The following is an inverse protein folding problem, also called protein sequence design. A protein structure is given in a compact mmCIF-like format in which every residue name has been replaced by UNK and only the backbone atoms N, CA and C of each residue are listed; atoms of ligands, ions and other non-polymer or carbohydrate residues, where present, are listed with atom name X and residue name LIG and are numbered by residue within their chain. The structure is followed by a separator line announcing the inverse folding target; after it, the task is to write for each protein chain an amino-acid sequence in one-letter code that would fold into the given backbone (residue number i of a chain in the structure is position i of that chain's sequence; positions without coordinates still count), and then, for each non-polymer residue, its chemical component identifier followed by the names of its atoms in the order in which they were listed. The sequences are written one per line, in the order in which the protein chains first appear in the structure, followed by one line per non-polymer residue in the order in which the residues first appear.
data_IF_917593352973
#
_entry.id   IF_917593352973
#
_cell.length_a   1.000
_cell.length_b   1.000
_cell.length_c   1.000
_cell.angle_alpha   90.00
_cell.angle_beta   90.00
_cell.angle_gamma   90.00
#
_symmetry.space_group_name_H-M   'P 1'
#
loop_
_entity.id
_entity.type
_entity.pdbx_description
1 polymer ?
#
# COMPACT_ATOMS: atom_id res chain seq x y z
N UNK A 1 5.58 -8.87 3.57
CA UNK A 1 6.68 -8.60 2.45
C UNK A 1 7.88 -9.65 2.19
N UNK A 2 8.82 -9.42 3.64
CA UNK A 2 9.98 -9.77 3.80
C UNK A 2 10.55 -11.08 3.87
N UNK A 3 9.37 -12.29 4.05
CA UNK A 3 9.54 -13.56 4.33
C UNK A 3 8.88 -14.48 2.37
N UNK A 4 8.25 -13.19 1.69
CA UNK A 4 8.54 -14.01 -0.06
C UNK A 4 9.88 -13.74 -0.61
N UNK A 5 11.02 -12.76 -0.68
CA UNK A 5 11.90 -12.41 -0.43
C UNK A 5 12.83 -13.42 -0.25
N UNK A 6 12.88 -13.26 1.39
CA UNK A 6 14.11 -13.91 2.41
C UNK A 6 13.42 -15.67 1.87
N UNK A 7 12.37 -16.42 1.65
CA UNK A 7 12.06 -17.41 1.60
C UNK A 7 12.37 -17.91 0.55
N UNK A 8 11.97 -17.55 -0.64
CA UNK A 8 13.24 -17.21 -2.26
C UNK A 8 14.66 -17.43 -2.32
N UNK A 9 15.03 -16.52 -1.68
CA UNK A 9 16.85 -16.37 -1.86
C UNK A 9 17.51 -18.06 -1.07
N UNK A 10 16.73 -17.79 0.13
CA UNK A 10 17.03 -18.72 1.05
C UNK A 10 17.23 -19.86 0.45
N UNK A 11 15.80 -20.54 -0.46
CA UNK A 11 15.37 -21.51 -0.86
C UNK A 11 16.87 -22.03 -2.59
N UNK A 12 17.08 -20.99 -2.48
CA UNK A 12 17.95 -21.09 -3.75
C UNK A 12 19.55 -20.86 -3.17
N UNK A 13 19.95 -21.14 -1.90
CA UNK A 13 21.40 -21.27 -1.47
C UNK A 13 22.20 -19.91 -0.91
N UNK A 14 20.68 -18.52 -1.18
CA UNK A 14 21.25 -17.67 -1.04
C UNK A 14 21.45 -17.05 0.05
N UNK A 15 22.44 -15.88 0.84
CA UNK A 15 22.07 -15.40 2.35
C UNK A 15 21.28 -14.10 1.80
N UNK A 16 20.87 -13.38 2.63
CA UNK A 16 20.24 -12.32 2.71
C UNK A 16 20.56 -10.88 3.56
N UNK A 17 20.22 -9.89 3.43
CA UNK A 17 20.14 -8.86 3.96
C UNK A 17 18.98 -7.85 3.74
N UNK A 18 18.52 -7.85 5.10
CA UNK A 18 17.01 -6.96 4.76
C UNK A 18 16.80 -5.94 5.71
N UNK A 19 16.77 -4.69 4.60
CA UNK A 19 16.79 -3.43 5.14
C UNK A 19 15.24 -2.72 5.73
N UNK A 20 14.41 -3.12 6.58
CA UNK A 20 13.04 -3.30 6.69
C UNK A 20 12.31 -1.59 6.39
N UNK A 21 12.14 -1.23 6.39
CA UNK A 21 11.31 0.00 6.94
C UNK A 21 11.04 0.75 8.20
N UNK A 22 11.51 2.02 8.28
CA UNK A 22 11.97 2.75 9.50
C UNK A 22 10.59 2.42 10.42
N UNK A 23 9.83 2.91 10.05
CA UNK A 23 8.10 2.88 11.02
C UNK A 23 8.19 1.50 11.18
N UNK A 24 8.45 0.61 10.82
CA UNK A 24 7.73 -1.27 11.23
C UNK A 24 9.22 -2.02 11.09
N UNK A 25 10.04 -1.75 11.70
CA UNK A 25 11.60 -2.88 11.88
C UNK A 25 11.07 -3.93 12.86
N UNK A 26 9.95 -3.80 13.86
CA UNK A 26 10.28 -4.74 15.12
C UNK A 26 10.09 -6.19 14.61
N UNK A 27 8.94 -6.31 13.59
CA UNK A 27 8.50 -7.31 13.15
C UNK A 27 9.70 -8.42 12.08
N UNK A 28 10.49 -7.42 11.39
CA UNK A 28 11.85 -7.26 11.00
C UNK A 28 12.83 -8.79 11.77
N UNK A 29 13.17 -7.90 12.50
CA UNK A 29 13.78 -8.09 14.36
C UNK A 29 13.01 -9.87 14.56
N UNK A 30 12.28 -9.68 14.55
CA UNK A 30 11.34 -10.89 15.24
C UNK A 30 11.03 -11.84 14.01
N UNK A 31 11.47 -11.32 12.95
CA UNK A 31 11.79 -12.71 11.64
C UNK A 31 13.15 -13.41 11.57
N UNK A 32 14.07 -12.20 12.32
CA UNK A 32 15.57 -13.14 12.32
C UNK A 32 15.52 -13.50 13.67
N UNK A 33 15.18 -13.55 14.73
CA UNK A 33 14.93 -14.09 15.98
C UNK A 33 14.60 -15.72 15.69
N UNK A 34 13.80 -15.66 14.97
CA UNK A 34 12.64 -17.19 14.94
C UNK A 34 13.38 -17.69 13.73
N UNK A 35 14.35 -17.12 13.07
CA UNK A 35 15.27 -17.79 11.80
C UNK A 35 16.31 -18.01 12.65
N UNK A 36 17.05 -17.53 13.68
CA UNK A 36 17.91 -18.33 14.59
C UNK A 36 17.15 -19.51 15.75
N UNK A 37 16.54 -19.47 15.64
CA UNK A 37 15.70 -20.42 16.65
C UNK A 37 15.71 -21.55 15.79
N UNK A 38 15.16 -21.04 14.23
CA UNK A 38 14.88 -22.60 13.69
C UNK A 38 16.35 -23.11 13.00
N UNK A 39 17.44 -22.50 13.54
CA UNK A 39 18.70 -23.14 13.01
C UNK A 39 19.42 -22.46 11.76
N UNK A 40 19.42 -21.72 11.19
CA UNK A 40 19.97 -21.00 10.37
C UNK A 40 21.46 -20.73 10.81
N UNK A 41 22.31 -20.56 9.73
CA UNK A 41 23.61 -20.32 10.26
C UNK A 41 23.82 -18.90 10.05
N UNK A 42 25.23 -18.50 11.48
CA UNK A 42 24.97 -17.06 11.44
C UNK A 42 25.70 -16.18 10.27
N UNK A 43 24.74 -15.12 10.02
CA UNK A 43 25.37 -14.52 8.37
C UNK A 43 24.41 -15.09 7.55
N UNK A 44 23.50 -15.93 7.48
CA UNK A 44 22.40 -16.36 6.52
C UNK A 44 21.50 -15.63 6.15
N UNK A 45 20.76 -14.98 7.19
CA UNK A 45 19.93 -14.07 7.43
C UNK A 45 19.79 -12.64 8.53
N UNK A 46 20.57 -11.54 7.96
CA UNK A 46 20.55 -10.73 8.50
C UNK A 46 19.47 -9.49 8.29
N UNK A 47 19.59 -8.97 9.49
CA UNK A 47 18.20 -7.67 9.83
C UNK A 47 19.00 -5.98 9.84
N UNK A 48 18.94 -5.54 9.55
CA UNK A 48 19.48 -3.64 9.40
C UNK A 48 18.60 -2.94 9.37
N UNK A 49 17.75 -2.51 10.59
CA UNK A 49 17.17 -1.58 10.76
C UNK A 49 17.95 -0.28 10.87
N UNK A 50 17.64 0.85 9.76
CA UNK A 50 17.69 2.17 10.01
C UNK A 50 17.08 3.28 9.79
N UNK A 51 17.52 4.49 10.31
CA UNK A 51 16.72 5.63 11.00
C UNK A 51 16.59 6.20 9.16
N UNK A 52 15.92 7.22 9.60
CA UNK A 52 15.36 8.02 7.79
C UNK A 52 16.57 8.77 7.45
N UNK A 53 17.52 9.02 8.26
CA UNK A 53 18.55 9.97 7.92
C UNK A 53 19.46 9.04 7.04
N UNK A 54 19.78 7.50 7.62
CA UNK A 54 20.89 6.76 6.86
C UNK A 54 20.49 5.89 5.99
N UNK A 55 19.04 5.82 5.79
CA UNK A 55 18.39 5.16 4.60
C UNK A 55 18.69 5.08 3.42
N UNK A 56 19.09 7.01 3.16
CA UNK A 56 19.43 6.54 1.64
C UNK A 56 21.05 5.99 1.65
N UNK A 57 21.96 6.46 2.24
CA UNK A 57 23.39 6.50 2.36
C UNK A 57 23.63 4.37 2.78
N UNK A 58 22.57 3.91 3.48
CA UNK A 58 22.74 2.79 3.35
C UNK A 58 21.88 2.18 2.09
N UNK A 59 21.47 2.17 1.58
CA UNK A 59 20.61 1.72 0.45
C UNK A 59 21.69 1.68 -0.98
N UNK A 60 22.23 3.21 -0.71
CA UNK A 60 23.44 3.68 -2.20
C UNK A 60 24.48 2.39 -1.94
N UNK A 61 25.30 2.31 -0.42
CA UNK A 61 26.21 1.76 -0.57
C UNK A 61 25.53 0.21 -0.98
N UNK A 62 24.62 -0.35 -0.41
CA UNK A 62 24.25 -2.21 -1.01
C UNK A 62 23.78 -1.76 -2.57
N UNK A 63 23.58 -1.03 -3.15
CA UNK A 63 23.46 -0.90 -4.55
C UNK A 63 24.84 -0.93 -5.12
N UNK A 64 25.62 -0.36 -4.69
CA UNK A 64 26.93 -0.32 -5.33
C UNK A 64 27.93 -1.48 -4.60
N UNK A 65 28.05 -2.14 -3.81
CA UNK A 65 28.82 -3.11 -3.81
C UNK A 65 28.95 -4.12 -4.44
N UNK A 66 29.52 -4.46 -4.26
CA UNK A 66 30.41 -5.22 -5.59
C UNK A 66 29.93 -6.98 -4.81
N UNK A 67 29.73 -7.09 -3.61
CA UNK A 67 29.91 -7.90 -2.94
C UNK A 67 27.75 -8.79 -2.28
N UNK A 68 27.35 -7.80 -3.46
CA UNK A 68 25.55 -7.99 -3.63
C UNK A 68 25.56 -8.61 -5.12
N UNK A 69 25.01 -9.73 -5.23
CA UNK A 69 24.85 -9.71 -6.65
C UNK A 69 23.45 -9.74 -6.82
N UNK A 70 22.24 -9.13 -6.28
CA UNK A 70 20.91 -9.35 -6.23
C UNK A 70 19.74 -8.43 -5.02
N UNK A 71 19.24 -6.79 -6.39
CA UNK A 71 18.52 -6.24 -5.52
C UNK A 71 17.09 -6.51 -5.37
N UNK A 72 16.38 -7.17 -4.28
CA UNK A 72 15.02 -7.20 -4.39
C UNK A 72 14.07 -5.72 -3.72
N UNK A 73 13.14 -4.63 -4.00
CA UNK A 73 13.07 -3.99 -3.51
C UNK A 73 11.67 -4.16 -3.75
N UNK A 74 10.81 -3.69 -2.91
CA UNK A 74 9.19 -2.91 -2.39
C UNK A 74 9.03 -1.95 -1.91
N UNK A 75 8.35 -0.76 -2.49
CA UNK A 75 8.12 0.30 -2.40
C UNK A 75 7.80 1.56 -3.48
N UNK A 76 7.60 2.45 -3.30
CA UNK A 76 7.74 3.51 -4.13
C UNK A 76 8.18 3.47 -5.66
N UNK A 77 7.19 3.68 -7.18
CA UNK A 77 8.22 3.70 -7.99
C UNK A 77 9.11 4.63 -8.04
N UNK A 78 9.49 5.54 -7.50
CA UNK A 78 10.42 6.82 -7.74
C UNK A 78 11.86 6.04 -7.15
N UNK A 79 11.48 5.69 -5.97
CA UNK A 79 12.67 4.92 -5.04
C UNK A 79 13.16 3.78 -6.04
N UNK A 80 12.57 2.77 -6.19
CA UNK A 80 12.40 1.90 -7.07
C UNK A 80 13.58 2.30 -8.72
N UNK A 81 13.06 3.54 -9.27
CA UNK A 81 13.37 4.24 -9.96
C UNK A 81 15.52 4.50 -9.76
N UNK A 82 15.72 5.03 -8.51
CA UNK A 82 16.66 5.62 -7.45
C UNK A 82 17.46 4.40 -7.60
N UNK A 83 16.97 3.00 -7.03
CA UNK A 83 17.68 2.01 -6.87
C UNK A 83 18.20 1.13 -8.08
N UNK A 84 17.32 0.80 -9.01
CA UNK A 84 17.94 0.53 -10.18
C UNK A 84 18.81 1.39 -10.78
N UNK A 85 18.48 2.72 -10.94
CA UNK A 85 19.93 3.42 -11.29
C UNK A 85 21.24 3.05 -10.68
N UNK A 86 21.19 3.17 -9.32
CA UNK A 86 22.32 2.86 -8.52
C UNK A 86 22.92 1.30 -8.87
N UNK A 87 21.96 0.50 -9.04
CA UNK A 87 22.66 -1.01 -9.24
C UNK A 87 23.42 -1.24 -10.93
N UNK A 88 22.96 -0.30 -11.39
CA UNK A 88 23.19 -0.82 -12.84
C UNK A 88 25.08 -0.38 -12.75
N UNK A 89 25.59 0.62 -11.73
CA UNK A 89 27.12 0.73 -12.21
C UNK A 89 27.91 -0.55 -11.22
N UNK A 90 27.44 -2.16 -10.68
CA UNK A 90 27.89 -3.23 -10.90
C UNK A 90 26.95 -4.29 -11.65
N UNK A 91 26.13 -3.45 -12.54
CA UNK A 91 24.93 -4.71 -13.55
C UNK A 91 24.44 -5.80 -12.45
N UNK A 92 23.93 -5.20 -11.54
CA UNK A 92 22.88 -6.58 -10.78
C UNK A 92 22.20 -6.66 -10.76
N UNK A 93 21.68 -7.80 -10.27
CA UNK A 93 19.79 -8.45 -11.23
C UNK A 93 18.99 -7.44 -10.09
N UNK A 94 17.98 -6.95 -10.75
CA UNK A 94 17.52 -6.03 -10.29
C UNK A 94 15.89 -6.74 -10.30
N UNK A 95 15.24 -6.58 -9.05
CA UNK A 95 13.39 -7.00 -8.78
C UNK A 95 12.66 -6.28 -8.10
N UNK A 96 11.68 -5.57 -9.15
CA UNK A 96 11.08 -4.35 -8.39
C UNK A 96 9.15 -4.48 -8.33
N UNK A 97 9.09 -4.23 -7.01
CA UNK A 97 7.54 -4.16 -6.74
C UNK A 97 7.22 -3.21 -6.50
N UNK A 98 6.56 -2.02 -7.35
CA UNK A 98 5.95 -0.90 -7.40
C UNK A 98 4.80 -0.26 -6.45
N UNK A 99 4.51 0.63 -7.11
CA UNK A 99 3.37 1.34 -6.82
C UNK A 99 2.28 0.77 -7.94
N UNK A 100 1.23 0.82 -7.60
CA UNK A 100 0.14 0.75 -8.13
C UNK A 100 -1.08 1.16 -8.39
N UNK A 101 -1.96 1.07 -9.26
CA UNK A 101 -3.28 2.06 -9.25
C UNK A 101 -4.41 1.24 -9.95
N UNK A 102 -4.73 -0.24 -9.24
CA UNK A 102 -5.75 -1.03 -9.69
C UNK A 102 -6.68 -0.30 -9.99
N UNK A 103 -7.36 -0.55 -11.39
CA UNK A 103 -8.82 -0.23 -11.47
C UNK A 103 -10.16 -1.77 -11.11
N UNK A 104 -11.12 -0.92 -10.78
CA UNK A 104 -12.23 -2.15 -10.46
C UNK A 104 -13.28 -1.42 -11.45
N UNK A 105 -13.66 -2.71 -12.18
CA UNK A 105 -14.34 -2.33 -13.61
C UNK A 105 -16.01 -2.86 -13.40
N UNK A 106 -17.14 -2.09 -13.31
CA UNK A 106 -18.15 -2.96 -12.71
C UNK A 106 -19.41 -2.47 -13.90
N UNK A 107 -19.44 -3.71 -14.59
CA UNK A 107 -20.00 -3.75 -16.02
C UNK A 107 -21.85 -3.52 -15.99
N UNK A 108 -22.77 -3.30 -16.57
CA UNK A 108 -23.68 -3.22 -16.24
C UNK A 108 -24.26 -4.83 -16.29
N UNK A 109 -23.82 -5.75 -16.57
CA UNK A 109 -24.43 -7.21 -16.67
C UNK A 109 -23.40 -7.60 -15.06
N UNK A 110 -23.00 -6.77 -14.01
CA UNK A 110 -22.42 -7.47 -13.15
C UNK A 110 -23.17 -7.32 -12.07
N UNK A 111 -22.98 -8.48 -11.59
CA UNK A 111 -24.06 -8.73 -10.08
C UNK A 111 -23.37 -7.44 -9.06
N UNK A 112 -24.04 -6.80 -8.78
CA UNK A 112 -23.83 -5.74 -7.83
C UNK A 112 -23.59 -6.23 -6.66
N UNK A 113 -23.84 -7.06 -5.80
CA UNK A 113 -23.84 -8.06 -4.47
C UNK A 113 -22.48 -8.19 -4.61
N UNK A 114 -22.02 -9.02 -5.73
CA UNK A 114 -20.44 -9.43 -5.91
C UNK A 114 -19.59 -8.34 -5.70
N UNK A 115 -19.79 -7.24 -6.40
CA UNK A 115 -19.36 -6.54 -7.23
C UNK A 115 -19.22 -5.32 -5.98
N UNK A 116 -19.95 -5.19 -4.68
CA UNK A 116 -19.72 -4.34 -4.11
C UNK A 116 -18.50 -5.36 -2.53
N UNK A 117 -19.40 -6.62 -2.22
CA UNK A 117 -18.52 -7.02 -1.75
C UNK A 117 -16.86 -6.99 -1.81
N UNK A 118 -16.61 -8.00 -3.20
CA UNK A 118 -15.37 -7.61 -4.07
C UNK A 118 -14.80 -5.99 -3.49
N UNK A 119 -15.25 -5.15 -3.84
CA UNK A 119 -14.95 -3.83 -3.69
C UNK A 119 -14.54 -3.38 -2.56
N UNK A 120 -15.04 -4.09 -1.41
CA UNK A 120 -14.77 -3.74 0.08
C UNK A 120 -13.83 -4.07 0.49
N UNK A 121 -13.32 -5.87 0.41
CA UNK A 121 -12.42 -6.41 0.53
C UNK A 121 -10.80 -6.05 -0.06
N UNK A 122 -11.27 -6.01 -1.72
CA UNK A 122 -10.14 -5.10 -2.20
C UNK A 122 -9.63 -3.56 -2.04
N UNK A 123 -10.49 -2.79 -1.27
CA UNK A 123 -10.40 -1.40 -1.30
C UNK A 123 -9.85 -1.25 0.36
N UNK A 124 -10.59 -1.77 1.24
CA UNK A 124 -9.79 -1.54 2.65
C UNK A 124 -9.31 -2.13 3.61
N UNK A 125 -8.96 -3.74 2.81
CA UNK A 125 -7.93 -4.63 4.01
C UNK A 125 -6.43 -3.84 3.88
N UNK A 126 -6.27 -3.81 5.16
CA UNK A 126 -4.95 -3.02 5.63
C UNK A 126 -5.30 -1.15 5.71
N UNK A 127 -6.64 -0.78 5.59
CA UNK A 127 -6.54 0.84 5.80
C UNK A 127 -6.52 1.20 4.31
N UNK A 128 -5.96 0.63 2.96
CA UNK A 128 -5.96 0.63 1.75
C UNK A 128 -4.51 1.19 1.58
N UNK A 129 -3.65 0.43 2.06
CA UNK A 129 -2.42 0.49 2.24
C UNK A 129 -1.49 -0.42 1.91
N UNK A 130 -2.17 -0.84 0.30
CA UNK A 130 -1.91 -2.34 0.02
C UNK A 130 -1.22 -1.78 -1.42
N UNK A 131 -0.04 -2.27 -2.46
CA UNK A 131 -0.29 -1.63 -3.78
C UNK A 131 -1.00 -2.46 -4.57
N UNK A 132 -1.85 -3.61 -4.16
CA UNK A 132 -3.09 -4.06 -5.05
C UNK A 132 -4.38 -3.60 -4.63
N UNK A 133 -4.48 -2.57 -3.68
CA UNK A 133 -5.88 -2.21 -3.10
C UNK A 133 -6.57 -1.42 -4.32
N UNK A 134 -7.73 -1.58 -4.46
CA UNK A 134 -8.27 -0.72 -5.27
C UNK A 134 -8.25 0.65 -5.24
N UNK A 135 -7.52 1.54 -6.37
CA UNK A 135 -7.20 2.95 -6.68
C UNK A 135 -8.56 3.87 -7.22
N UNK A 136 -9.02 3.06 -8.38
CA UNK A 136 -10.00 3.64 -9.72
C UNK A 136 -11.04 2.33 -9.33
N UNK A 137 -12.79 3.34 -9.64
CA UNK A 137 -13.70 2.80 -9.88
C UNK A 137 -14.45 3.10 -10.99
N UNK A 138 -14.59 2.49 -11.91
CA UNK A 138 -15.21 2.32 -13.14
C UNK A 138 -16.26 1.50 -12.80
N UNK A 139 -17.56 2.76 -13.39
CA UNK A 139 -18.87 2.05 -12.79
C UNK A 139 -19.99 2.17 -13.75
N UNK A 140 -20.35 1.48 -14.80
CA UNK A 140 -21.30 1.80 -15.97
C UNK A 140 -22.47 1.99 -15.55
N UNK A 141 -22.75 3.43 -16.40
CA UNK A 141 -23.32 4.10 -16.25
C UNK A 141 -24.90 4.26 -15.57
N UNK A 142 -25.58 3.06 -16.44
CA UNK A 142 -26.70 2.23 -15.83
C UNK A 142 -27.59 1.85 -14.36
N UNK A 143 -25.54 1.44 -13.57
CA UNK A 143 -25.82 0.83 -12.47
C UNK A 143 -25.09 1.97 -11.36
N UNK A 144 -24.27 2.69 -11.77
CA UNK A 144 -23.68 3.63 -11.16
C UNK A 144 -24.93 4.17 -9.62
N UNK A 145 -25.78 4.65 -9.80
CA UNK A 145 -26.12 5.21 -8.31
C UNK A 145 -26.57 4.22 -7.49
N UNK A 146 -26.81 2.69 -8.05
CA UNK A 146 -26.96 1.56 -7.33
C UNK A 146 -26.22 0.88 -6.70
N UNK A 147 -24.72 1.31 -7.23
CA UNK A 147 -23.40 0.57 -6.97
C UNK A 147 -23.08 1.21 -5.78
N UNK A 148 -23.21 3.03 -5.99
CA UNK A 148 -23.15 3.90 -4.99
C UNK A 148 -23.69 3.38 -3.84
N UNK A 149 -25.07 3.36 -3.78
CA UNK A 149 -26.10 3.50 -2.37
C UNK A 149 -25.47 2.24 -2.33
N UNK A 150 -25.28 1.16 -2.51
CA UNK A 150 -24.89 0.03 -2.14
C UNK A 150 -23.44 -0.72 -1.25
N UNK A 151 -22.52 0.40 -1.88
CA UNK A 151 -21.32 0.61 -1.62
C UNK A 151 -21.25 1.45 0.09
N UNK A 152 -22.10 2.48 -0.55
CA UNK A 152 -22.64 3.43 1.09
C UNK A 152 -22.84 2.38 2.52
N UNK A 153 -23.90 1.70 1.70
CA UNK A 153 -24.45 0.42 3.05
C UNK A 153 -23.45 0.14 3.72
N UNK A 154 -22.83 -0.64 2.83
CA UNK A 154 -21.58 -1.63 3.33
C UNK A 154 -20.32 -1.05 4.16
N UNK A 155 -20.07 0.01 3.78
CA UNK A 155 -18.95 0.93 4.21
C UNK A 155 -19.69 1.71 5.65
N UNK A 156 -20.70 1.90 6.11
CA UNK A 156 -21.94 2.35 7.27
C UNK A 156 -21.43 0.92 8.24
N UNK A 157 -20.95 -0.35 7.84
CA UNK A 157 -20.84 -1.33 8.75
C UNK A 157 -19.32 -0.95 9.32
N UNK A 158 -18.34 -0.30 8.80
CA UNK A 158 -17.21 -0.45 8.93
C UNK A 158 -16.51 0.26 10.48
N UNK A 159 -15.73 -0.19 11.43
CA UNK A 159 -15.70 0.44 12.78
C UNK A 159 -14.46 0.85 12.23
N UNK A 160 -13.53 2.25 12.99
CA UNK A 160 -12.05 2.33 12.69
C UNK A 160 -11.84 2.71 14.26
N UNK A 161 -10.89 2.51 14.44
CA UNK A 161 -10.31 1.91 15.92
C UNK A 161 -8.94 1.72 16.07
N UNK A 162 -8.59 1.20 16.94
CA UNK A 162 -7.38 0.84 17.47
C UNK A 162 -7.35 -0.95 16.85
N UNK A 163 -6.06 -1.17 15.81
CA UNK A 163 -5.68 -2.54 15.71
C UNK A 163 -5.97 -4.02 16.81
N UNK A 164 -5.49 -3.55 17.81
CA UNK A 164 -5.64 -4.80 18.92
C UNK A 164 -6.77 -4.78 19.20
N UNK A 165 -8.16 -4.10 19.10
CA UNK A 165 -9.69 -4.05 19.55
C UNK A 165 -10.40 -4.86 18.31
N UNK A 166 -10.50 -6.17 18.96
CA UNK A 166 -11.21 -7.25 17.55
C UNK A 166 -12.63 -6.27 16.63
N UNK A 167 -13.04 -5.81 17.39
CA UNK A 167 -14.54 -4.78 16.77
C UNK A 167 -13.74 -3.86 15.17
N UNK A 168 -12.53 -3.83 15.84
CA UNK A 168 -11.84 -2.87 14.36
C UNK A 168 -11.53 -3.81 13.17
N UNK A 169 -12.97 -2.88 11.86
CA UNK A 169 -12.12 -3.18 10.28
C UNK A 169 -11.03 -2.39 9.83
N UNK A 170 -10.91 -1.27 10.30
CA UNK A 170 -9.88 -0.21 9.42
C UNK A 170 -8.92 0.57 10.99
N UNK A 171 -7.73 -0.09 11.09
CA UNK A 171 -6.96 0.53 11.86
C UNK A 171 -6.58 1.96 11.24
N UNK A 172 -5.66 2.28 11.95
CA UNK A 172 -4.73 3.67 11.55
C UNK A 172 -3.99 3.52 10.19
N UNK A 173 -3.70 5.16 10.03
CA UNK A 173 -2.75 5.18 8.86
C UNK A 173 -1.57 5.20 9.35
N UNK A 174 -0.09 4.67 8.72
CA UNK A 174 0.78 4.45 9.12
C UNK A 174 1.57 5.41 9.85
N UNK A 175 1.18 6.93 9.24
CA UNK A 175 1.64 8.06 10.09
C UNK A 175 0.72 9.17 9.35
N UNK A 176 1.38 10.37 10.13
CA UNK A 176 0.67 11.36 9.06
C UNK A 176 1.09 11.99 7.94
N UNK A 177 2.17 11.51 7.16
CA UNK A 177 2.68 11.83 5.86
C UNK A 177 1.63 11.30 5.23
N UNK A 178 0.66 9.98 5.85
CA UNK A 178 -0.10 9.35 4.73
C UNK A 178 -2.00 10.04 4.75
N UNK A 179 -1.50 10.47 5.81
CA UNK A 179 -3.07 10.83 6.23
C UNK A 179 -3.16 12.40 5.03
N UNK A 180 -1.93 13.08 5.51
CA UNK A 180 -1.92 14.59 4.64
C UNK A 180 -1.88 14.31 3.33
N UNK A 181 -1.66 13.00 2.81
CA UNK A 181 -1.83 13.06 1.21
C UNK A 181 -2.87 12.18 1.03
N UNK A 182 -3.85 11.01 1.90
CA UNK A 182 -5.07 11.05 1.68
C UNK A 182 -6.20 12.01 1.56
N UNK A 183 -5.92 13.47 2.47
CA UNK A 183 -6.70 14.71 2.37
C UNK A 183 -6.46 15.59 1.98
N UNK A 184 -5.28 16.18 1.11
CA UNK A 184 -5.00 16.64 0.34
C UNK A 184 -5.82 16.24 -1.41
N UNK A 185 -5.57 14.93 -1.44
CA UNK A 185 -6.21 14.12 -2.62
C UNK A 185 -7.63 14.25 -2.68
N UNK A 186 -8.46 14.34 -1.75
CA UNK A 186 -9.67 14.40 -1.61
C UNK A 186 -9.99 15.99 -1.63
N UNK A 187 -9.05 16.95 -1.32
CA UNK A 187 -10.10 18.11 -1.16
C UNK A 187 -9.15 18.59 -3.02
N UNK A 188 -8.04 18.11 -3.81
CA UNK A 188 -8.18 18.27 -4.51
C UNK A 188 -9.84 17.56 -6.14
N UNK A 189 -9.82 16.86 -4.83
CA UNK A 189 -11.17 16.22 -5.93
C UNK A 189 -12.07 16.95 -5.79
N UNK A 190 -12.60 17.46 -4.77
CA UNK A 190 -14.00 18.02 -4.09
C UNK A 190 -13.64 19.78 -4.53
N UNK A 191 -12.51 19.96 -5.20
CA UNK A 191 -12.47 21.23 -5.36
C UNK A 191 -12.73 21.58 -7.36
N UNK A 192 -12.70 20.23 -7.67
CA UNK A 192 -12.81 19.59 -9.46
C UNK A 192 -13.58 19.51 -9.45
N UNK A 193 -14.65 18.96 -8.11
CA UNK A 193 -16.27 18.89 -8.41
C UNK A 193 -16.88 17.43 -8.23
N UNK A 194 -15.99 16.79 -7.82
CA UNK A 194 -16.15 15.43 -7.18
C UNK A 194 -16.90 15.66 -5.95
N UNK A 195 -17.75 14.71 -5.10
CA UNK A 195 -18.45 15.04 -4.11
C UNK A 195 -18.40 13.64 -3.70
N UNK A 196 -18.19 14.25 -2.05
CA UNK A 196 -17.86 12.97 -0.76
C UNK A 196 -19.55 12.61 -0.54
N UNK A 197 -19.70 11.25 -0.42
CA UNK A 197 -20.62 10.63 0.24
C UNK A 197 -20.64 10.07 0.94
N UNK A 198 -19.90 9.78 1.68
CA UNK A 198 -19.72 9.42 2.91
C UNK A 198 -18.17 9.66 3.19
N UNK A 199 -18.01 9.79 4.70
CA UNK A 199 -16.81 9.76 5.04
C UNK A 199 -16.34 11.50 5.08
N UNK A 200 -14.96 11.03 4.91
CA UNK A 200 -13.71 11.97 4.24
C UNK A 200 -12.92 12.79 5.86
N UNK A 201 -13.43 12.81 6.79
CA UNK A 201 -12.70 13.35 8.06
C UNK A 201 -11.44 12.39 8.43
N UNK A 202 -10.89 13.45 8.92
CA UNK A 202 -9.66 12.91 10.12
C UNK A 202 -10.11 12.13 11.25
N UNK A 203 -9.61 10.82 11.75
CA UNK A 203 -10.33 10.71 13.12
C UNK A 203 -8.85 11.06 14.14
N UNK A 204 -8.79 10.31 15.58
CA UNK A 204 -8.54 10.94 16.08
C UNK A 204 -6.62 10.00 16.24
N UNK A 205 -5.78 10.92 16.17
CA UNK A 205 -4.43 10.31 16.03
C UNK A 205 -4.34 10.31 14.28
N UNK A 206 -3.79 9.53 13.63
CA UNK A 206 -3.91 9.42 12.12
C UNK A 206 -4.98 7.96 11.77
N UNK A 207 -6.14 7.85 12.52
CA UNK A 207 -7.29 7.37 12.06
C UNK A 207 -8.02 7.71 10.95
N UNK A 208 -8.15 7.42 9.77
CA UNK A 208 -9.48 8.38 9.24
C UNK A 208 -10.27 7.87 8.26
N UNK A 209 -11.72 8.42 8.43
CA UNK A 209 -12.72 7.61 7.57
C UNK A 209 -12.54 7.09 6.40
N UNK A 210 -13.36 5.93 6.53
CA UNK A 210 -13.25 5.26 4.87
C UNK A 210 -14.16 6.11 3.98
N UNK A 211 -14.04 6.27 2.98
CA UNK A 211 -14.53 7.97 2.18
C UNK A 211 -14.28 7.22 0.57
N UNK A 212 -15.94 7.76 0.22
CA UNK A 212 -16.86 7.74 -0.65
C UNK A 212 -16.92 8.95 -1.56
N UNK A 213 -16.16 8.81 -2.73
CA UNK A 213 -16.01 9.99 -3.89
C UNK A 213 -17.36 9.62 -5.10
N UNK A 214 -17.83 10.25 -5.58
CA UNK A 214 -18.40 10.25 -6.70
C UNK A 214 -18.31 11.31 -7.69
N UNK A 215 -18.37 10.86 -8.87
CA UNK A 215 -18.35 12.44 -9.98
C UNK A 215 -16.74 12.70 -10.60
N UNK A 216 -15.53 11.58 -9.94
CA UNK A 216 -14.48 11.96 -10.07
C UNK A 216 -14.18 11.69 -11.54
N UNK A 217 -13.05 12.93 -11.84
CA UNK A 217 -12.85 12.89 -13.58
C UNK A 217 -11.06 12.75 -13.14
N UNK A 218 -10.66 12.63 -14.90
CA UNK A 218 -9.14 12.40 -15.25
C UNK A 218 -8.48 13.68 -15.10
N UNK A 219 -8.83 14.84 -14.91
CA UNK A 219 -8.41 16.20 -14.06
C UNK A 219 -7.67 15.87 -12.62
N UNK A 220 -8.34 14.97 -11.99
CA UNK A 220 -8.62 15.48 -10.50
C UNK A 220 -7.04 14.24 -10.13
N UNK A 221 -6.26 14.58 -9.11
CA UNK A 221 -4.92 14.12 -8.83
C UNK A 221 -5.50 12.40 -8.08
N UNK A 222 -6.30 12.23 -7.64
CA UNK A 222 -7.00 11.29 -7.31
C UNK A 222 -7.21 9.85 -8.12
N UNK A 223 -7.02 10.53 -9.72
CA UNK A 223 -7.66 9.20 -10.65
C UNK A 223 -6.29 9.21 -11.31
N UNK A 224 -4.94 10.00 -11.12
CA UNK A 224 -4.19 9.45 -11.37
C UNK A 224 -2.64 9.00 -10.36
N UNK A 225 -3.42 9.23 -9.42
CA UNK A 225 -1.96 8.76 -7.97
C UNK A 225 -3.00 7.96 -7.30
N UNK A 226 -1.91 6.75 -7.02
CA UNK A 226 -1.97 6.09 -6.36
C UNK A 226 -2.16 6.32 -4.79
N UNK A 227 -3.44 6.23 -4.13
CA UNK A 227 -4.08 7.00 -3.04
C UNK A 227 -3.82 6.26 -1.33
N UNK A 228 -2.97 4.86 -1.76
CA UNK A 228 -2.69 4.44 -0.68
C UNK A 228 -3.20 4.63 0.73
N UNK A 229 -4.69 4.87 0.77
CA UNK A 229 -5.87 4.75 1.97
C UNK A 229 -7.09 4.64 1.99
N UNK A 230 -7.97 4.91 2.73
CA UNK A 230 -9.38 4.10 2.81
C UNK A 230 -10.49 5.00 1.69
N UNK A 231 -10.23 5.61 1.09
CA UNK A 231 -11.07 6.02 -0.40
C UNK A 231 -11.29 5.06 -1.65
N UNK A 232 -12.65 5.22 -1.49
CA UNK A 232 -13.26 4.80 -2.88
C UNK A 232 -13.05 5.89 -3.85
N UNK A 233 -12.92 6.08 -5.43
CA UNK A 233 -12.94 7.22 -6.29
C UNK A 233 -13.76 6.45 -7.33
N UNK A 234 -15.05 6.79 -7.43
CA UNK A 234 -15.63 6.23 -8.35
C UNK A 234 -15.96 7.20 -9.53
N UNK A 235 -15.91 6.83 -10.70
CA UNK A 235 -16.03 7.46 -12.01
C UNK A 235 -16.91 6.75 -12.94
N UNK A 236 -17.97 8.01 -13.37
CA UNK A 236 -19.27 7.07 -14.41
C UNK A 236 -17.94 7.02 -15.85
#
# INVERSE_FOLDING_TARGET
MIARKAGAALAAGCTIVVKPAQDTPLSALAMAQTAEEAGLPPGVFNVIPADHSHTAAISKFICSSTDVDVISFTGSTAVGKLLLAQSASTVKRVCLELGGSAPVIVFESADLGVAVKGSMGAKFRGSGQTCVAANRFFVHQKIHDDFITKMVVAMKGLTVGDGMDPKTNIGPLINEAAVRKVTDLIKDAESKGARIVLGGKRGKGTCFQPTLLTNVTEDMEIANTEIFGPVVAVRK
#
